data_IF_404715093990
#
_entry.id   IF_404715093990
#
_cell.length_a   1.000
_cell.length_b   1.000
_cell.length_c   1.000
_cell.angle_alpha   90.00
_cell.angle_beta   90.00
_cell.angle_gamma   90.00
#
_symmetry.space_group_name_H-M   'P 1'
#
loop_
_entity.id
_entity.type
_entity.pdbx_description
1 polymer ?
#
# COMPACT_ATOMS: atom_id res chain seq x y z
N UNK A 1 18.62 -20.27 5.64
CA UNK A 1 19.34 -18.41 5.02
C UNK A 1 18.94 -17.15 5.68
N UNK A 2 17.45 -17.38 6.60
CA UNK A 2 17.08 -16.38 7.36
C UNK A 2 18.03 -16.19 8.50
N UNK A 3 18.50 -16.86 9.13
CA UNK A 3 19.39 -16.89 10.60
C UNK A 3 20.73 -16.04 10.03
N UNK A 4 21.40 -15.83 9.68
CA UNK A 4 22.37 -15.04 9.33
C UNK A 4 22.59 -13.62 9.57
N UNK A 5 21.03 -12.87 8.78
CA UNK A 5 20.72 -11.70 8.82
C UNK A 5 20.08 -11.45 9.75
N UNK A 6 19.39 -11.95 10.82
CA UNK A 6 19.19 -11.70 12.13
C UNK A 6 20.39 -11.96 12.98
N UNK A 7 21.40 -12.51 12.93
CA UNK A 7 22.37 -12.19 13.73
C UNK A 7 23.55 -11.02 13.59
N UNK A 8 23.19 -10.85 11.93
CA UNK A 8 23.94 -9.28 11.94
C UNK A 8 23.86 -8.21 12.28
N UNK A 9 22.25 -8.10 12.49
CA UNK A 9 21.56 -6.93 13.08
C UNK A 9 21.68 -6.93 14.74
N UNK A 10 21.63 -7.93 15.08
CA UNK A 10 22.00 -7.85 16.61
C UNK A 10 23.35 -7.68 17.31
N UNK A 11 24.56 -7.83 16.17
CA UNK A 11 25.53 -7.44 16.53
C UNK A 11 25.88 -5.61 16.29
N UNK A 12 25.11 -5.04 15.75
CA UNK A 12 25.23 -3.58 15.50
C UNK A 12 24.43 -3.11 16.46
N UNK A 13 23.19 -3.65 16.94
CA UNK A 13 22.74 -3.38 17.73
C UNK A 13 22.85 -3.04 19.38
N UNK A 14 23.57 -3.62 19.74
CA UNK A 14 24.21 -4.03 21.10
C UNK A 14 25.13 -2.74 21.30
N UNK A 15 25.86 -2.07 20.26
CA UNK A 15 26.96 -0.72 20.42
C UNK A 15 26.32 0.24 20.67
N UNK A 16 24.83 0.44 19.77
CA UNK A 16 24.14 1.80 20.05
C UNK A 16 23.51 1.98 21.13
N UNK A 17 23.02 1.15 22.02
CA UNK A 17 22.01 1.36 23.14
C UNK A 17 22.19 2.23 24.18
N UNK A 18 22.86 3.44 24.27
CA UNK A 18 22.47 3.86 24.93
C UNK A 18 21.55 5.47 25.34
N UNK A 19 21.08 5.69 24.13
CA UNK A 19 19.74 6.89 23.88
C UNK A 19 18.88 6.40 23.09
N UNK A 20 17.55 6.43 23.82
CA UNK A 20 16.58 5.76 23.67
C UNK A 20 16.25 5.08 22.14
N UNK A 21 15.84 3.15 22.86
CA UNK A 21 15.16 2.75 21.75
C UNK A 21 13.90 2.29 22.04
N UNK A 22 12.66 2.30 21.29
CA UNK A 22 11.83 1.62 20.99
C UNK A 22 12.29 0.43 20.11
N UNK A 23 11.76 -0.77 20.89
CA UNK A 23 12.34 -2.34 20.44
C UNK A 23 11.95 -2.76 19.32
N UNK A 24 12.32 -3.41 18.09
CA UNK A 24 11.86 -3.76 16.50
C UNK A 24 10.23 -4.19 17.23
N UNK A 25 10.06 -4.68 18.15
CA UNK A 25 8.76 -5.16 18.71
C UNK A 25 7.58 -4.13 19.33
N UNK A 26 7.92 -3.46 19.70
CA UNK A 26 7.13 -2.01 19.94
C UNK A 26 7.01 -1.28 18.76
N UNK A 27 7.68 -1.28 17.70
CA UNK A 27 7.46 -0.64 16.53
C UNK A 27 6.75 -1.64 15.32
N UNK A 28 6.97 -2.83 15.81
CA UNK A 28 5.57 -3.83 15.23
C UNK A 28 3.97 -3.72 15.65
N UNK A 29 4.37 -3.58 17.14
CA UNK A 29 3.14 -3.59 17.91
C UNK A 29 2.46 -2.50 17.27
N UNK A 30 3.00 -0.98 17.46
CA UNK A 30 2.42 -0.02 17.33
C UNK A 30 1.92 0.26 15.71
N UNK A 31 2.36 -0.32 14.72
CA UNK A 31 1.63 -0.53 13.74
C UNK A 31 1.30 -1.59 13.20
N UNK A 32 0.70 -2.84 13.67
CA UNK A 32 -0.30 -3.24 13.89
C UNK A 32 -1.23 -3.20 14.83
N UNK A 33 -1.44 -2.01 15.75
CA UNK A 33 -2.22 -1.30 15.80
C UNK A 33 -2.88 -0.25 15.04
N UNK A 34 -2.21 0.44 14.51
CA UNK A 34 -2.48 1.80 13.55
C UNK A 34 -3.74 0.88 12.26
N UNK A 35 -2.87 -0.65 12.19
CA UNK A 35 -3.73 -1.61 10.97
C UNK A 35 -5.44 -2.26 11.40
N UNK A 36 -5.24 -2.36 12.67
CA UNK A 36 -6.59 -2.63 13.19
C UNK A 36 -7.50 -1.15 13.48
N UNK A 37 -7.04 -0.19 14.14
CA UNK A 37 -7.74 0.72 13.49
C UNK A 37 -8.41 1.03 12.44
N UNK A 38 -7.23 1.16 11.24
CA UNK A 38 -8.18 1.06 9.97
C UNK A 38 -8.76 -0.11 9.84
N UNK A 39 -8.89 -1.05 10.30
CA UNK A 39 -9.51 -2.33 9.97
C UNK A 39 -10.73 -2.22 10.25
N UNK A 40 -11.04 -1.21 11.84
CA UNK A 40 -12.40 -1.14 11.99
C UNK A 40 -13.17 -0.31 11.69
N UNK A 41 -12.47 0.94 11.15
CA UNK A 41 -12.87 2.01 10.89
C UNK A 41 -13.73 2.36 9.79
N UNK A 42 -13.05 1.21 8.42
CA UNK A 42 -13.75 0.84 7.09
C UNK A 42 -14.08 -0.49 6.83
N UNK A 43 -14.36 -1.30 8.59
CA UNK A 43 -14.62 -2.62 8.53
C UNK A 43 -14.47 -3.61 7.08
N UNK A 44 -12.92 -3.57 7.24
CA UNK A 44 -11.70 -3.80 6.23
C UNK A 44 -10.91 -5.14 7.09
N UNK A 45 -10.40 -6.10 5.93
CA UNK A 45 -9.96 -7.40 6.91
C UNK A 45 -8.12 -6.54 6.77
N UNK A 46 -7.34 -7.21 7.72
CA UNK A 46 -6.19 -6.61 7.78
C UNK A 46 -5.12 -6.51 6.75
N UNK A 47 -5.29 -7.13 5.19
CA UNK A 47 -4.67 -7.43 4.47
C UNK A 47 -5.16 -6.22 3.10
N UNK A 48 -6.25 -6.07 3.52
CA UNK A 48 -7.06 -4.74 2.96
C UNK A 48 -6.57 -3.41 3.47
N UNK A 49 -6.29 -3.37 4.95
CA UNK A 49 -5.98 -2.38 6.05
C UNK A 49 -4.66 -1.85 5.10
N UNK A 50 -3.57 -3.16 5.45
CA UNK A 50 -2.29 -2.68 4.52
C UNK A 50 -2.26 -1.94 3.11
N UNK A 51 -3.10 -2.40 2.19
CA UNK A 51 -3.12 -1.85 0.90
C UNK A 51 -3.44 -0.70 0.84
N UNK A 52 -4.78 -0.35 1.91
CA UNK A 52 -5.62 1.12 1.67
C UNK A 52 -4.25 2.65 2.33
N UNK A 53 -3.90 1.40 3.58
CA UNK A 53 -2.94 2.89 4.54
C UNK A 53 -1.80 3.44 3.18
N UNK A 54 -1.62 2.17 2.51
CA UNK A 54 -0.28 2.24 1.62
C UNK A 54 -0.90 3.56 0.51
N UNK A 55 -2.14 3.13 -0.03
CA UNK A 55 -2.36 4.11 -1.09
C UNK A 55 -3.10 5.58 -0.15
N UNK A 56 -3.55 5.87 1.23
CA UNK A 56 -3.85 6.64 1.90
C UNK A 56 -2.18 7.63 1.94
N UNK A 57 -1.03 7.15 2.17
CA UNK A 57 -0.34 7.63 2.70
C UNK A 57 0.33 7.97 0.94
N UNK A 58 0.28 7.35 -0.03
CA UNK A 58 0.68 7.77 -1.35
C UNK A 58 0.08 8.69 -1.65
N UNK A 59 -1.29 8.85 -1.55
CA UNK A 59 -2.29 9.91 -1.79
C UNK A 59 -1.87 11.35 -1.27
N UNK A 60 -2.07 11.17 0.09
CA UNK A 60 -1.23 12.65 0.98
C UNK A 60 -0.42 12.86 0.74
N UNK A 61 1.09 12.41 0.69
CA UNK A 61 2.22 12.79 -0.25
C UNK A 61 2.30 12.75 -1.99
N UNK A 62 1.28 12.26 -2.82
CA UNK A 62 1.64 12.21 -4.02
C UNK A 62 0.46 12.12 -4.63
N UNK A 63 -0.23 13.17 -5.46
CA UNK A 63 -1.73 13.08 -6.46
C UNK A 63 -1.74 11.81 -6.71
N UNK A 64 -0.68 10.63 -7.49
CA UNK A 64 -0.55 9.74 -8.44
C UNK A 64 -0.06 9.10 -7.70
N UNK A 65 -0.97 7.92 -7.53
CA UNK A 65 -0.57 6.47 -6.37
C UNK A 65 -0.63 4.85 -7.67
N UNK A 66 0.29 4.74 -8.45
CA UNK A 66 0.40 3.34 -9.30
C UNK A 66 0.55 2.02 -8.23
N UNK A 67 0.38 0.95 -8.75
CA UNK A 67 0.85 0.01 -8.42
C UNK A 67 2.24 -0.15 -7.81
N UNK A 68 3.02 0.26 -8.43
CA UNK A 68 4.59 -0.03 -7.62
C UNK A 68 4.82 1.06 -7.28
N UNK A 69 4.16 2.23 -6.67
CA UNK A 69 4.30 3.20 -5.57
C UNK A 69 3.91 2.60 -4.25
N UNK A 70 2.55 1.59 -4.75
CA UNK A 70 2.12 0.80 -3.40
C UNK A 70 3.02 0.00 -3.14
N UNK A 71 3.64 -1.15 -3.78
CA UNK A 71 4.77 -2.12 -3.77
C UNK A 71 5.81 -1.49 -3.01
N UNK A 72 6.45 -0.28 -3.43
CA UNK A 72 7.44 0.73 -2.69
C UNK A 72 7.24 1.04 -1.13
N UNK A 73 5.89 1.45 -0.68
CA UNK A 73 5.29 1.53 0.15
C UNK A 73 5.66 0.62 1.05
N UNK A 74 5.17 -1.12 0.63
CA UNK A 74 4.76 -2.22 1.33
C UNK A 74 6.46 -2.95 1.25
N UNK A 75 7.32 -2.42 0.53
CA UNK A 75 8.85 -3.18 0.45
C UNK A 75 8.83 -4.16 0.16
N UNK A 76 7.88 -4.42 -0.63
CA UNK A 76 7.70 -5.66 -1.53
C UNK A 76 7.92 -5.50 -2.97
N UNK A 77 8.11 -6.30 -4.32
CA UNK A 77 7.82 -6.72 -5.24
C UNK A 77 6.08 -6.41 -6.29
N UNK A 78 6.51 -5.82 -7.23
CA UNK A 78 5.60 -5.19 -7.77
C UNK A 78 4.60 -6.66 -8.30
N UNK A 79 5.11 -8.17 -8.28
CA UNK A 79 4.79 -9.07 -8.63
C UNK A 79 3.85 -9.58 -7.57
N UNK A 80 4.02 -9.66 -5.99
CA UNK A 80 3.15 -9.55 -5.38
C UNK A 80 2.47 -8.77 -4.56
N UNK A 81 2.52 -7.52 -5.28
CA UNK A 81 1.46 -6.63 -5.33
C UNK A 81 -0.12 -7.23 -6.10
N UNK A 82 0.71 -7.45 -7.32
CA UNK A 82 -0.45 -7.91 -8.37
C UNK A 82 -0.60 -9.32 -8.06
N UNK A 83 0.13 -10.25 -7.06
CA UNK A 83 -0.49 -11.91 -7.07
C UNK A 83 -1.77 -11.84 -5.56
N UNK A 84 -1.36 -10.45 -5.37
CA UNK A 84 -3.02 -9.67 -4.66
C UNK A 84 -3.84 -8.90 -4.50
N UNK A 85 -3.52 -8.62 -6.17
CA UNK A 85 -4.60 -7.84 -6.55
C UNK A 85 -5.88 -8.06 -6.41
N UNK A 86 -6.56 -8.89 -6.03
CA UNK A 86 -8.14 -8.78 -5.64
C UNK A 86 -8.08 -8.06 -4.54
N UNK A 87 -7.31 -7.59 -3.53
CA UNK A 87 -7.41 -6.84 -2.76
C UNK A 87 -8.70 -5.63 -2.78
N UNK A 88 -7.41 -4.78 -4.43
CA UNK A 88 -7.46 -3.55 -4.55
C UNK A 88 -9.03 -3.62 -5.65
N UNK A 89 -9.36 -4.17 -6.00
CA UNK A 89 -10.95 -4.75 -6.35
C UNK A 89 -12.06 -4.40 -5.37
N UNK A 90 -11.98 -5.34 -4.15
CA UNK A 90 -12.50 -5.88 -3.15
C UNK A 90 -12.42 -3.88 -2.08
N UNK A 91 -11.44 -3.13 -2.29
CA UNK A 91 -11.71 -1.97 -1.82
C UNK A 91 -12.17 -0.97 -2.54
N UNK A 92 -11.94 -1.24 -3.87
CA UNK A 92 -13.42 -0.43 -4.94
C UNK A 92 -14.57 -0.81 -4.82
N UNK A 93 -15.15 -1.87 -4.73
CA UNK A 93 -16.03 -2.82 -4.67
C UNK A 93 -16.83 -1.94 -3.04
N UNK A 94 -15.87 -1.53 -1.77
CA UNK A 94 -16.32 -1.33 -0.81
C UNK A 94 -16.64 0.85 -1.14
N UNK A 95 -16.06 1.09 -2.22
CA UNK A 95 -16.14 2.43 -2.63
C UNK A 95 -15.09 3.08 -1.65
N UNK A 96 -13.97 2.53 -0.68
CA UNK A 96 -12.80 3.09 -0.13
C UNK A 96 -11.47 3.36 -1.34
N UNK A 97 -11.50 3.36 -2.74
CA UNK A 97 -10.59 3.43 -3.38
C UNK A 97 -11.23 3.54 -4.60
N UNK A 98 -10.70 4.96 -5.47
CA UNK A 98 -11.23 4.88 -6.93
C UNK A 98 -9.67 4.29 -7.79
N UNK A 99 -10.30 3.77 -9.18
CA UNK A 99 -9.11 2.65 -10.00
C UNK A 99 -9.58 3.83 -11.30
N UNK A 100 -8.52 4.48 -11.16
CA UNK A 100 -8.93 5.60 -12.63
C UNK A 100 -7.65 5.53 -13.84
N UNK A 101 -7.98 5.75 -14.85
CA UNK A 101 -7.26 5.93 -16.05
C UNK A 101 -6.24 6.96 -15.96
N UNK A 102 -5.17 6.29 -15.60
CA UNK A 102 -3.94 7.54 -16.26
C UNK A 102 -4.56 8.60 -17.15
N UNK A 103 -5.13 9.58 -16.52
CA UNK A 103 -4.74 11.01 -17.92
C UNK A 103 -3.29 11.26 -18.57
N UNK A 104 -3.56 10.37 -19.58
CA UNK A 104 -2.31 10.30 -20.66
C UNK A 104 -2.28 11.91 -21.29
N UNK A 105 -1.42 12.81 -20.61
CA UNK A 105 -1.09 13.99 -21.77
C UNK A 105 -0.64 13.63 -22.43
N UNK A 106 -1.35 13.42 -23.74
CA UNK A 106 -0.74 13.44 -25.21
C UNK A 106 -1.53 12.39 -26.04
N UNK A 107 -2.77 12.88 -26.95
CA UNK A 107 -3.52 11.79 -28.10
C UNK A 107 -2.49 12.03 -29.30
N UNK A 108 -1.38 10.81 -29.06
CA UNK A 108 -1.02 9.99 -29.94
C UNK A 108 0.05 8.80 -29.47
N UNK A 109 -0.77 7.55 -29.30
CA UNK A 109 -0.48 6.59 -29.87
C UNK A 109 -1.40 5.15 -29.83
N UNK A 110 -1.16 4.49 -30.92
CA UNK A 110 -2.16 3.48 -31.32
C UNK A 110 -3.05 2.77 -30.32
N UNK A 111 -3.92 2.60 -30.98
CA UNK A 111 -5.15 1.43 -29.98
C UNK A 111 -3.91 0.10 -30.34
N UNK A 112 -3.47 -0.69 -29.20
CA UNK A 112 -3.34 -2.22 -28.86
C UNK A 112 -4.70 -2.66 -28.62
N UNK A 113 -5.32 -3.34 -29.95
CA UNK A 113 -6.24 -4.49 -30.18
C UNK A 113 -5.65 -5.54 -29.71
N UNK A 114 -6.09 -5.79 -28.32
CA UNK A 114 -6.48 -7.24 -27.82
C UNK A 114 -6.83 -7.35 -26.38
N UNK A 115 -8.25 -6.91 -25.96
CA UNK A 115 -9.42 -7.17 -25.17
C UNK A 115 -9.31 -8.47 -25.29
N UNK A 116 -8.76 -9.45 -24.65
CA UNK A 116 -8.94 -10.73 -23.71
C UNK A 116 -8.23 -11.11 -22.53
N UNK A 117 -8.76 -11.06 -21.35
CA UNK A 117 -8.03 -11.80 -19.58
C UNK A 117 -6.52 -11.48 -19.55
N UNK A 118 -6.30 -10.28 -18.63
CA UNK A 118 -5.50 -10.69 -17.76
C UNK A 118 -5.21 -9.72 -16.82
N UNK A 119 -4.52 -9.41 -15.88
CA UNK A 119 -4.58 -7.82 -14.59
C UNK A 119 -3.60 -7.09 -15.70
N UNK A 120 -3.31 -6.99 -16.40
CA UNK A 120 -2.16 -6.00 -17.19
C UNK A 120 -2.12 -4.57 -17.12
N UNK A 121 -3.67 -4.03 -17.19
CA UNK A 121 -4.15 -2.95 -17.58
C UNK A 121 -4.39 -2.12 -16.03
N UNK A 122 -4.54 -2.66 -14.97
CA UNK A 122 -4.22 -2.34 -13.75
C UNK A 122 -3.08 -1.81 -13.50
N UNK A 123 -1.60 -1.89 -13.73
CA UNK A 123 -0.69 -1.37 -13.65
C UNK A 123 -0.41 0.07 -14.43
N UNK A 124 -1.38 0.24 -15.20
CA UNK A 124 -1.34 1.75 -15.98
C UNK A 124 -2.58 2.53 -15.41
N UNK A 125 -3.05 2.06 -14.17
CA UNK A 125 -4.54 2.60 -13.23
C UNK A 125 -3.53 3.67 -12.24
N UNK A 126 -4.09 4.60 -11.95
CA UNK A 126 -4.06 5.33 -10.43
C UNK A 126 -5.18 4.96 -9.50
N UNK A 127 -4.67 4.72 -8.26
CA UNK A 127 -5.62 4.42 -7.08
C UNK A 127 -5.68 5.91 -6.35
N UNK A 128 -6.83 6.44 -6.69
CA UNK A 128 -7.44 7.44 -5.24
C UNK A 128 -7.98 6.77 -4.14
N UNK A 129 -8.23 7.53 -2.95
CA UNK A 129 -9.01 7.21 -1.96
C UNK A 129 -10.15 8.03 -2.16
N UNK A 130 -11.34 7.39 -2.30
CA UNK A 130 -12.48 7.76 -2.30
C UNK A 130 -12.75 9.22 -0.91
N UNK A 131 -13.53 9.98 -1.24
CA UNK A 131 -14.10 11.08 -0.25
C UNK A 131 -14.14 10.13 1.12
N UNK A 132 -15.12 9.25 1.18
CA UNK A 132 -15.56 8.46 2.64
C UNK A 132 -14.63 8.35 3.44
N UNK A 133 -12.92 8.21 2.57
CA UNK A 133 -11.65 7.85 3.62
C UNK A 133 -11.60 8.78 3.93
N UNK A 134 -11.28 10.18 2.54
CA UNK A 134 -11.40 11.62 3.32
C UNK A 134 -11.59 12.27 4.16
N UNK A 135 -12.72 12.02 4.44
CA UNK A 135 -13.90 12.47 5.12
C UNK A 135 -13.78 12.02 6.52
N UNK A 136 -13.62 10.35 6.66
CA UNK A 136 -13.19 9.71 8.16
C UNK A 136 -11.77 9.93 8.61
N UNK A 137 -10.59 10.27 7.61
CA UNK A 137 -9.49 10.83 8.29
C UNK A 137 -9.50 12.47 8.62
N UNK A 138 -10.06 12.81 8.14
CA UNK A 138 -10.09 14.28 8.65
C UNK A 138 -10.99 14.42 10.17
N UNK A 139 -11.57 13.44 10.86
CA UNK A 139 -11.79 13.44 12.00
C UNK A 139 -11.21 13.39 12.88
N UNK A 140 -10.11 12.82 12.82
CA UNK A 140 -8.84 12.90 14.03
C UNK A 140 -7.74 13.92 13.52
#
# INVERSE_FOLDING_TARGET
MTKTLIDSIDKIYHQTTAYSYKTLEQYRKDFEKELNVISELFQINVLESIFLTAIIINNTEYKNCQLEDIAVRLEVSKFEVLAQIQVLFTLRDKKLIEINEWEDFSPERPHFLNQRKYPIDIMNKNFSISKIVEDKLLIF
#
